data_IF_102499676608
#
_entry.id   IF_102499676608
#
_cell.length_a   1.000
_cell.length_b   1.000
_cell.length_c   1.000
_cell.angle_alpha   90.00
_cell.angle_beta   90.00
_cell.angle_gamma   90.00
#
_symmetry.space_group_name_H-M   'P 1'
#
loop_
_entity.id
_entity.type
_entity.pdbx_description
1 polymer ?
2 non-polymer ?
3 non-polymer ?
4 water ?
#
# COMPACT_ATOMS: atom_id res chain seq x y z
N UNK A 4 -18.37 20.13 -2.73
CA UNK A 4 -17.13 19.32 -2.66
C UNK A 4 -15.86 20.16 -2.73
N UNK A 5 -14.79 19.66 -2.11
CA UNK A 5 -13.50 20.32 -2.15
C UNK A 5 -12.40 19.31 -2.40
N UNK A 6 -11.42 19.73 -3.19
CA UNK A 6 -10.26 18.89 -3.41
C UNK A 6 -9.40 18.77 -2.15
N UNK A 7 -9.35 19.83 -1.36
CA UNK A 7 -8.59 19.92 -0.08
C UNK A 7 -7.08 19.95 -0.35
N UNK A 8 -6.59 18.93 -1.02
CA UNK A 8 -5.19 18.86 -1.43
C UNK A 8 -5.10 18.36 -2.87
N UNK A 9 -4.14 18.87 -3.61
CA UNK A 9 -4.00 18.51 -5.03
C UNK A 9 -3.21 17.23 -5.20
N UNK A 10 -2.14 17.14 -4.42
CA UNK A 10 -1.22 16.02 -4.50
C UNK A 10 -0.34 16.02 -3.25
N UNK A 11 0.37 14.92 -3.03
CA UNK A 11 1.37 14.85 -1.95
C UNK A 11 2.64 14.29 -2.55
N UNK A 12 3.74 15.02 -2.37
CA UNK A 12 5.06 14.49 -2.69
C UNK A 12 5.61 13.93 -1.36
N UNK A 13 6.30 12.81 -1.42
CA UNK A 13 6.90 12.24 -0.20
C UNK A 13 8.30 11.77 -0.48
N UNK A 14 9.12 11.84 0.58
CA UNK A 14 10.49 11.43 0.53
C UNK A 14 10.85 10.77 1.87
N UNK A 15 11.56 9.63 1.84
CA UNK A 15 12.18 9.09 3.09
C UNK A 15 13.38 8.26 2.72
N UNK A 16 14.20 7.97 3.72
CA UNK A 16 15.52 7.42 3.46
C UNK A 16 15.67 6.06 4.08
N UNK A 17 16.48 5.24 3.43
CA UNK A 17 16.82 3.93 3.97
C UNK A 17 18.34 3.91 4.15
N UNK A 18 18.76 3.85 5.40
CA UNK A 18 20.19 3.77 5.71
C UNK A 18 20.66 2.31 5.64
N UNK A 19 21.96 2.13 5.70
CA UNK A 19 22.56 0.80 5.49
C UNK A 19 22.07 -0.24 6.47
N UNK A 20 21.87 0.12 7.74
CA UNK A 20 21.41 -0.86 8.73
C UNK A 20 19.89 -1.07 8.68
N UNK A 21 19.19 -0.27 7.91
CA UNK A 21 17.72 -0.39 7.89
C UNK A 21 17.18 -1.47 6.97
N UNK A 22 16.02 -2.00 7.38
CA UNK A 22 15.31 -2.99 6.60
C UNK A 22 14.38 -2.20 5.70
N UNK A 23 14.62 -2.19 4.37
CA UNK A 23 13.73 -1.41 3.50
C UNK A 23 12.23 -1.76 3.66
N UNK A 24 11.91 -3.04 3.91
CA UNK A 24 10.50 -3.42 4.09
C UNK A 24 9.83 -2.73 5.27
N UNK A 25 10.56 -2.63 6.39
CA UNK A 25 10.05 -1.87 7.55
C UNK A 25 9.97 -0.37 7.31
N UNK A 26 10.93 0.20 6.57
CA UNK A 26 10.85 1.61 6.21
C UNK A 26 9.56 1.86 5.38
N UNK A 27 9.29 0.97 4.43
CA UNK A 27 8.11 1.08 3.59
C UNK A 27 6.86 0.82 4.43
N UNK A 28 6.92 -0.16 5.34
CA UNK A 28 5.79 -0.33 6.28
C UNK A 28 5.47 0.98 7.01
N UNK A 29 6.51 1.67 7.51
CA UNK A 29 6.33 2.98 8.15
C UNK A 29 5.68 4.01 7.21
N UNK A 30 6.20 4.12 5.99
CA UNK A 30 5.57 5.00 5.00
C UNK A 30 4.11 4.68 4.78
N UNK A 31 3.78 3.39 4.69
CA UNK A 31 2.38 2.97 4.49
C UNK A 31 1.48 3.13 5.70
N UNK A 32 2.06 3.53 6.83
CA UNK A 32 1.23 3.99 7.94
C UNK A 32 0.91 5.46 7.81
N UNK A 33 1.50 6.10 6.80
CA UNK A 33 1.23 7.51 6.54
C UNK A 33 0.48 7.56 5.22
N UNK A 34 0.96 6.84 4.21
CA UNK A 34 0.20 6.77 2.95
C UNK A 34 0.03 5.31 2.57
N UNK A 35 -1.10 4.68 2.96
CA UNK A 35 -1.26 3.29 2.57
C UNK A 35 -1.19 3.14 1.05
N UNK A 36 -0.57 2.07 0.59
CA UNK A 36 -0.47 1.80 -0.83
C UNK A 36 0.61 2.59 -1.54
N UNK A 37 1.34 3.44 -0.84
CA UNK A 37 2.39 4.19 -1.53
C UNK A 37 3.38 3.22 -2.14
N UNK A 38 3.76 3.47 -3.38
CA UNK A 38 4.77 2.64 -4.03
C UNK A 38 5.86 3.58 -4.52
N UNK A 39 6.88 3.78 -3.68
CA UNK A 39 7.90 4.77 -3.98
C UNK A 39 8.86 4.32 -5.07
N UNK A 40 9.39 5.30 -5.79
CA UNK A 40 10.53 5.07 -6.67
C UNK A 40 11.75 5.03 -5.79
N UNK A 41 12.76 4.30 -6.22
CA UNK A 41 14.01 4.16 -5.48
C UNK A 41 15.09 4.94 -6.17
N UNK A 42 15.96 5.58 -5.39
CA UNK A 42 17.15 6.17 -5.97
C UNK A 42 18.25 6.18 -4.95
N UNK A 43 19.48 5.91 -5.40
CA UNK A 43 20.62 5.90 -4.52
C UNK A 43 21.05 7.35 -4.27
N UNK A 44 21.41 7.67 -3.03
CA UNK A 44 21.86 9.03 -2.68
C UNK A 44 22.77 8.95 -1.46
N UNK A 45 23.12 10.11 -0.91
CA UNK A 45 23.83 10.18 0.35
C UNK A 45 22.96 10.97 1.31
N UNK A 46 22.86 10.46 2.53
CA UNK A 46 22.06 11.08 3.56
C UNK A 46 22.91 11.75 4.63
N UNK A 47 22.41 11.71 5.85
CA UNK A 47 23.09 12.23 7.03
C UNK A 47 24.52 11.72 7.07
N UNK A 48 25.44 12.65 7.27
CA UNK A 48 26.88 12.37 7.39
C UNK A 48 27.49 11.70 6.15
N UNK A 49 26.83 11.88 5.00
CA UNK A 49 27.32 11.32 3.75
C UNK A 49 27.15 9.80 3.64
N UNK A 50 26.35 9.25 4.54
CA UNK A 50 26.02 7.83 4.49
C UNK A 50 25.17 7.47 3.29
N UNK A 51 25.50 6.35 2.61
CA UNK A 51 24.76 6.03 1.40
C UNK A 51 23.37 5.60 1.80
N UNK A 52 22.39 6.09 1.06
CA UNK A 52 20.99 5.77 1.35
C UNK A 52 20.29 5.39 0.06
N UNK A 53 19.18 4.69 0.20
CA UNK A 53 18.19 4.66 -0.85
C UNK A 53 17.20 5.73 -0.46
N UNK A 54 16.90 6.61 -1.40
CA UNK A 54 15.77 7.54 -1.20
C UNK A 54 14.53 6.90 -1.79
N UNK A 55 13.47 6.86 -1.00
CA UNK A 55 12.16 6.42 -1.49
C UNK A 55 11.31 7.66 -1.69
N UNK A 56 10.96 7.92 -2.94
CA UNK A 56 10.22 9.11 -3.33
C UNK A 56 8.95 8.77 -4.11
N UNK A 57 7.96 9.66 -4.04
CA UNK A 57 6.77 9.51 -4.85
C UNK A 57 6.03 10.83 -4.91
N UNK A 58 5.19 10.95 -5.92
CA UNK A 58 4.20 12.02 -6.01
C UNK A 58 2.88 11.30 -6.23
N UNK A 59 1.99 11.50 -5.27
CA UNK A 59 0.73 10.80 -5.22
C UNK A 59 -0.37 11.81 -5.56
N UNK A 60 -1.23 11.47 -6.53
CA UNK A 60 -2.40 12.28 -6.79
C UNK A 60 -3.68 11.44 -6.94
N UNK A 61 -3.60 10.13 -6.65
CA UNK A 61 -4.79 9.25 -6.72
C UNK A 61 -5.82 9.73 -5.71
N UNK A 62 -7.05 9.97 -6.18
CA UNK A 62 -8.14 10.45 -5.35
C UNK A 62 -8.37 9.62 -4.06
N UNK A 63 -8.42 8.29 -4.19
CA UNK A 63 -8.65 7.42 -3.04
C UNK A 63 -7.57 7.56 -1.96
N UNK A 64 -6.31 7.60 -2.36
CA UNK A 64 -5.24 7.80 -1.39
C UNK A 64 -5.25 9.20 -0.77
N UNK A 65 -5.54 10.23 -1.58
CA UNK A 65 -5.53 11.60 -1.07
C UNK A 65 -6.63 11.79 -0.05
N UNK A 66 -7.78 11.17 -0.32
CA UNK A 66 -8.90 11.37 0.57
C UNK A 66 -8.71 10.62 1.87
N UNK A 67 -8.19 9.39 1.79
CA UNK A 67 -7.87 8.61 2.99
C UNK A 67 -6.81 9.32 3.85
N UNK A 68 -5.83 9.92 3.18
CA UNK A 68 -4.83 10.69 3.88
C UNK A 68 -5.46 11.87 4.65
N UNK A 69 -6.33 12.62 3.99
CA UNK A 69 -6.97 13.78 4.60
C UNK A 69 -7.84 13.36 5.80
N UNK A 70 -8.48 12.20 5.68
CA UNK A 70 -9.25 11.64 6.80
C UNK A 70 -8.35 11.45 8.03
N UNK A 71 -7.19 10.81 7.85
CA UNK A 71 -6.28 10.56 8.96
C UNK A 71 -5.60 11.86 9.41
N UNK A 72 -5.20 12.68 8.45
CA UNK A 72 -4.60 13.99 8.74
C UNK A 72 -5.53 14.82 9.63
N UNK A 73 -6.81 14.83 9.26
CA UNK A 73 -7.84 15.55 10.06
C UNK A 73 -7.97 15.01 11.49
N UNK A 74 -7.98 13.69 11.67
CA UNK A 74 -8.08 13.10 13.02
C UNK A 74 -6.86 13.49 13.85
N UNK A 75 -5.69 13.36 13.24
CA UNK A 75 -4.42 13.64 13.91
C UNK A 75 -4.33 15.12 14.34
N UNK A 76 -4.64 16.03 13.42
CA UNK A 76 -4.32 17.45 13.61
C UNK A 76 -5.48 18.39 13.97
N UNK A 77 -6.68 17.83 14.17
CA UNK A 77 -7.83 18.54 14.72
C UNK A 77 -7.35 19.29 15.97
N UNK A 78 -7.58 20.61 15.99
CA UNK A 78 -7.19 21.45 17.12
C UNK A 78 -5.69 21.62 17.35
N UNK A 79 -4.89 21.24 16.36
CA UNK A 79 -3.46 21.34 16.47
C UNK A 79 -2.90 22.23 15.37
N UNK A 80 -3.68 23.24 14.98
CA UNK A 80 -3.30 24.05 13.82
C UNK A 80 -2.04 24.85 14.09
N UNK A 81 -1.89 25.31 15.34
CA UNK A 81 -0.73 26.11 15.74
C UNK A 81 0.60 25.35 15.57
N UNK A 82 0.56 24.02 15.48
CA UNK A 82 1.74 23.21 15.20
C UNK A 82 2.07 23.14 13.71
N UNK A 83 1.18 23.63 12.86
CA UNK A 83 1.35 23.49 11.41
C UNK A 83 1.52 24.84 10.72
N UNK A 84 1.02 25.88 11.37
CA UNK A 84 0.90 27.23 10.78
C UNK A 84 2.17 27.76 10.15
N UNK A 85 3.31 27.41 10.72
CA UNK A 85 4.60 27.93 10.26
C UNK A 85 5.27 27.00 9.25
N UNK A 86 4.63 25.86 8.99
CA UNK A 86 5.19 24.87 8.07
C UNK A 86 4.71 25.05 6.62
N UNK A 87 3.92 26.08 6.36
CA UNK A 87 3.44 26.39 5.01
C UNK A 87 4.46 27.26 4.28
N UNK A 88 4.63 27.05 2.96
CA UNK A 88 5.48 27.98 2.19
C UNK A 88 4.67 29.13 1.57
N UNK A 89 5.34 29.98 0.78
CA UNK A 89 4.70 31.13 0.14
C UNK A 89 3.77 30.73 -1.03
N UNK A 90 3.83 29.46 -1.43
CA UNK A 90 3.15 28.98 -2.63
C UNK A 90 1.96 28.05 -2.45
N UNK A 91 1.43 27.93 -1.23
CA UNK A 91 0.29 27.04 -0.98
C UNK A 91 0.64 25.69 -0.36
N UNK A 92 1.92 25.32 -0.35
CA UNK A 92 2.35 24.01 0.14
C UNK A 92 2.46 23.91 1.65
N UNK A 93 2.16 22.73 2.18
CA UNK A 93 2.36 22.44 3.59
C UNK A 93 3.45 21.39 3.68
N UNK A 94 4.55 21.74 4.36
CA UNK A 94 5.65 20.79 4.54
C UNK A 94 5.58 20.18 5.92
N UNK A 95 5.42 18.87 5.94
CA UNK A 95 5.20 18.14 7.18
C UNK A 95 6.16 16.96 7.25
N UNK A 96 6.94 16.93 8.33
CA UNK A 96 7.86 15.83 8.58
C UNK A 96 7.34 15.01 9.76
N UNK A 97 7.32 13.70 9.58
CA UNK A 97 6.83 12.79 10.62
C UNK A 97 7.93 11.83 11.00
N UNK A 98 8.02 11.53 12.30
CA UNK A 98 9.01 10.61 12.82
C UNK A 98 8.85 9.24 12.17
N UNK A 99 9.94 8.74 11.60
CA UNK A 99 9.89 7.47 10.91
C UNK A 99 9.64 6.28 11.85
N UNK A 100 10.22 6.32 13.06
CA UNK A 100 10.09 5.19 13.97
C UNK A 100 8.70 5.14 14.53
N UNK A 101 8.19 6.32 14.87
CA UNK A 101 6.80 6.45 15.27
C UNK A 101 5.84 6.00 14.16
N UNK A 102 6.08 6.42 12.92
CA UNK A 102 5.27 5.94 11.79
C UNK A 102 5.24 4.40 11.72
N UNK A 103 6.38 3.76 11.97
CA UNK A 103 6.40 2.30 11.92
C UNK A 103 5.46 1.72 12.99
N UNK A 104 5.34 2.42 14.11
CA UNK A 104 4.40 1.99 15.15
C UNK A 104 2.97 2.52 14.92
N UNK A 105 2.73 3.16 13.77
CA UNK A 105 1.39 3.63 13.41
C UNK A 105 1.03 4.96 14.06
N UNK A 106 2.04 5.73 14.44
CA UNK A 106 1.80 7.01 15.10
C UNK A 106 2.36 8.12 14.20
N UNK A 107 1.60 9.21 14.09
CA UNK A 107 2.06 10.36 13.34
C UNK A 107 2.62 11.37 14.31
N UNK A 108 3.94 11.53 14.28
CA UNK A 108 4.59 12.45 15.19
C UNK A 108 5.33 13.49 14.36
N UNK A 109 4.85 14.75 14.38
CA UNK A 109 5.53 15.81 13.65
C UNK A 109 6.90 16.06 14.25
N UNK A 110 7.90 16.24 13.40
CA UNK A 110 9.24 16.58 13.84
C UNK A 110 9.78 17.72 12.99
N UNK A 111 10.86 18.35 13.45
CA UNK A 111 11.44 19.48 12.75
C UNK A 111 12.71 19.09 11.98
N UNK A 112 13.49 18.20 12.58
CA UNK A 112 14.71 17.72 11.98
C UNK A 112 14.84 16.24 12.32
N UNK A 113 15.83 15.60 11.70
CA UNK A 113 16.12 14.21 11.97
C UNK A 113 15.56 13.30 10.89
N UNK A 114 15.62 12.00 11.18
CA UNK A 114 15.19 10.99 10.22
C UNK A 114 13.68 10.97 10.15
N UNK A 115 13.18 11.51 9.05
CA UNK A 115 11.76 11.69 8.93
C UNK A 115 11.19 11.23 7.61
N UNK A 116 9.88 11.07 7.61
CA UNK A 116 9.10 10.94 6.40
C UNK A 116 8.72 12.37 6.00
N UNK A 117 9.24 12.84 4.87
CA UNK A 117 9.00 14.24 4.50
C UNK A 117 7.80 14.27 3.56
N UNK A 118 6.79 15.03 3.91
CA UNK A 118 5.66 15.26 2.99
C UNK A 118 5.63 16.71 2.51
N UNK A 119 5.50 16.86 1.20
CA UNK A 119 5.22 18.17 0.62
C UNK A 119 3.79 18.09 0.12
N UNK A 120 2.88 18.71 0.87
CA UNK A 120 1.46 18.62 0.58
C UNK A 120 0.96 19.87 -0.18
N UNK A 121 0.58 19.69 -1.45
CA UNK A 121 0.01 20.78 -2.24
C UNK A 121 -1.46 21.03 -1.86
N UNK A 122 -1.65 22.06 -1.03
CA UNK A 122 -2.95 22.40 -0.51
C UNK A 122 -3.77 23.13 -1.58
N UNK A 123 -5.02 22.70 -1.75
CA UNK A 123 -5.96 23.42 -2.60
C UNK A 123 -6.09 24.83 -2.07
N UNK A 124 -5.68 25.80 -2.89
CA UNK A 124 -5.64 27.19 -2.48
C UNK A 124 -5.62 28.11 -3.69
N UNK A 125 -6.58 29.03 -3.74
CA UNK A 125 -6.58 30.04 -4.77
C UNK A 125 -6.96 31.37 -4.17
N UNK A 126 -6.08 32.38 -4.31
CA UNK A 126 -4.75 32.29 -4.94
C UNK A 126 -3.82 31.33 -4.20
N UNK A 127 -2.87 30.72 -4.92
CA UNK A 127 -1.94 29.77 -4.33
C UNK A 127 -0.93 30.52 -3.46
N UNK A 128 -1.36 30.90 -2.26
CA UNK A 128 -0.56 31.72 -1.36
C UNK A 128 -0.66 31.21 0.07
N UNK A 129 0.33 31.54 0.90
CA UNK A 129 0.40 31.01 2.27
C UNK A 129 -0.89 31.23 3.06
N UNK A 130 -1.40 32.46 3.08
CA UNK A 130 -2.56 32.80 3.90
C UNK A 130 -3.80 32.00 3.50
N UNK A 131 -3.99 31.82 2.19
CA UNK A 131 -5.13 31.08 1.66
C UNK A 131 -5.03 29.61 2.10
N UNK A 132 -3.86 29.02 1.90
CA UNK A 132 -3.63 27.62 2.27
C UNK A 132 -3.82 27.40 3.78
N UNK A 133 -3.23 28.28 4.59
CA UNK A 133 -3.39 28.26 6.04
C UNK A 133 -4.87 28.30 6.44
N UNK A 134 -5.59 29.28 5.92
CA UNK A 134 -7.03 29.43 6.23
C UNK A 134 -7.81 28.14 5.89
N UNK A 135 -7.51 27.58 4.72
CA UNK A 135 -8.20 26.38 4.24
C UNK A 135 -7.98 25.16 5.13
N UNK A 136 -6.75 24.97 5.58
CA UNK A 136 -6.42 23.86 6.45
C UNK A 136 -7.00 24.07 7.86
N UNK A 137 -6.92 25.30 8.36
CA UNK A 137 -7.45 25.63 9.69
C UNK A 137 -8.95 25.33 9.76
N UNK A 138 -9.67 25.70 8.70
CA UNK A 138 -11.09 25.40 8.56
C UNK A 138 -11.33 23.89 8.62
N UNK A 139 -10.47 23.13 7.94
CA UNK A 139 -10.58 21.67 7.93
C UNK A 139 -10.28 21.07 9.30
N UNK A 140 -9.30 21.65 10.01
CA UNK A 140 -8.91 21.19 11.34
C UNK A 140 -9.77 21.75 12.47
N UNK B 6 5.35 -6.16 -16.38
CA UNK B 6 5.60 -6.77 -17.71
C UNK B 6 4.95 -8.16 -17.85
N UNK B 7 5.09 -8.97 -16.82
CA UNK B 7 4.72 -10.39 -16.90
C UNK B 7 3.32 -10.68 -16.34
N UNK B 8 2.88 -9.82 -15.45
CA UNK B 8 1.58 -9.95 -14.79
C UNK B 8 0.62 -8.90 -15.35
N UNK B 9 -0.57 -9.32 -15.75
CA UNK B 9 -1.59 -8.40 -16.26
C UNK B 9 -2.21 -7.64 -15.11
N UNK B 10 -2.87 -8.37 -14.20
CA UNK B 10 -3.41 -7.78 -12.99
C UNK B 10 -3.69 -8.85 -11.95
N UNK B 11 -4.19 -8.41 -10.81
CA UNK B 11 -4.53 -9.35 -9.73
C UNK B 11 -5.89 -8.94 -9.21
N UNK B 12 -6.79 -9.89 -9.04
CA UNK B 12 -8.01 -9.56 -8.32
C UNK B 12 -8.07 -10.39 -7.05
N UNK B 13 -8.81 -9.91 -6.07
CA UNK B 13 -8.77 -10.57 -4.77
C UNK B 13 -10.15 -10.65 -4.21
N UNK B 14 -10.33 -11.59 -3.28
CA UNK B 14 -11.58 -11.77 -2.59
C UNK B 14 -11.28 -12.32 -1.20
N UNK B 15 -11.99 -11.81 -0.19
CA UNK B 15 -11.89 -12.33 1.16
C UNK B 15 -13.20 -12.00 1.86
N UNK B 16 -13.43 -12.67 2.99
CA UNK B 16 -14.65 -12.45 3.75
C UNK B 16 -14.44 -11.84 5.13
N UNK B 17 -15.49 -11.17 5.60
CA UNK B 17 -15.48 -10.62 6.94
C UNK B 17 -16.64 -11.29 7.66
N UNK B 18 -16.35 -12.06 8.70
CA UNK B 18 -17.38 -12.81 9.45
C UNK B 18 -17.91 -11.95 10.59
N UNK B 19 -19.01 -12.38 11.21
CA UNK B 19 -19.63 -11.57 12.25
C UNK B 19 -18.72 -11.21 13.41
N UNK B 20 -17.79 -12.09 13.77
CA UNK B 20 -16.92 -11.86 14.95
C UNK B 20 -15.69 -11.06 14.62
N UNK B 21 -15.48 -10.79 13.33
CA UNK B 21 -14.30 -10.08 12.90
C UNK B 21 -14.41 -8.58 12.95
N UNK B 22 -13.29 -7.95 13.19
CA UNK B 22 -13.15 -6.49 13.10
C UNK B 22 -12.78 -6.20 11.67
N UNK B 23 -13.66 -5.54 10.93
CA UNK B 23 -13.37 -5.28 9.54
C UNK B 23 -12.07 -4.50 9.31
N UNK B 24 -11.71 -3.59 10.23
CA UNK B 24 -10.47 -2.84 10.08
C UNK B 24 -9.26 -3.75 10.11
N UNK B 25 -9.31 -4.77 10.96
CA UNK B 25 -8.23 -5.73 11.03
C UNK B 25 -8.22 -6.64 9.83
N UNK B 26 -9.40 -6.97 9.30
CA UNK B 26 -9.44 -7.76 8.06
C UNK B 26 -8.81 -6.95 6.91
N UNK B 27 -9.12 -5.66 6.84
CA UNK B 27 -8.55 -4.79 5.81
C UNK B 27 -7.04 -4.60 6.02
N UNK B 28 -6.59 -4.53 7.27
CA UNK B 28 -5.14 -4.54 7.57
C UNK B 28 -4.44 -5.78 7.01
N UNK B 29 -5.03 -6.95 7.28
CA UNK B 29 -4.53 -8.20 6.71
C UNK B 29 -4.44 -8.15 5.17
N UNK B 30 -5.52 -7.72 4.53
CA UNK B 30 -5.59 -7.60 3.07
C UNK B 30 -4.46 -6.71 2.53
N UNK B 31 -4.24 -5.58 3.20
CA UNK B 31 -3.26 -4.60 2.75
C UNK B 31 -1.81 -5.03 2.91
N UNK B 32 -1.61 -6.09 3.70
CA UNK B 32 -0.30 -6.73 3.78
C UNK B 32 -0.05 -7.62 2.59
N UNK B 33 -1.05 -7.77 1.74
CA UNK B 33 -0.90 -8.51 0.48
C UNK B 33 -1.08 -7.54 -0.68
N UNK B 34 -2.07 -6.67 -0.56
CA UNK B 34 -2.48 -5.73 -1.61
C UNK B 34 -2.42 -4.34 -1.01
N UNK B 35 -1.24 -3.73 -0.99
CA UNK B 35 -1.07 -2.46 -0.30
C UNK B 35 -2.05 -1.44 -0.83
N UNK B 36 -2.68 -0.69 0.09
CA UNK B 36 -3.61 0.37 -0.28
C UNK B 36 -4.98 -0.10 -0.76
N UNK B 37 -5.23 -1.41 -0.68
CA UNK B 37 -6.51 -1.97 -1.17
C UNK B 37 -7.70 -1.21 -0.59
N UNK B 38 -8.68 -0.90 -1.44
CA UNK B 38 -9.93 -0.27 -1.04
C UNK B 38 -11.06 -1.16 -1.61
N UNK B 39 -11.40 -2.24 -0.91
CA UNK B 39 -12.33 -3.21 -1.48
C UNK B 39 -13.74 -2.72 -1.61
N UNK B 40 -14.48 -3.31 -2.56
CA UNK B 40 -15.93 -3.17 -2.58
C UNK B 40 -16.52 -4.20 -1.62
N UNK B 41 -17.62 -3.85 -0.98
CA UNK B 41 -18.30 -4.73 -0.03
C UNK B 41 -19.61 -5.27 -0.59
N UNK B 42 -19.88 -6.55 -0.36
CA UNK B 42 -21.18 -7.15 -0.69
C UNK B 42 -21.69 -7.97 0.49
N UNK B 43 -22.96 -7.81 0.87
CA UNK B 43 -23.48 -8.68 1.93
C UNK B 43 -23.66 -10.08 1.35
N UNK B 44 -23.35 -11.11 2.13
CA UNK B 44 -23.63 -12.50 1.75
C UNK B 44 -23.95 -13.36 2.97
N UNK B 45 -24.02 -14.68 2.81
CA UNK B 45 -24.16 -15.61 3.94
C UNK B 45 -23.05 -16.67 4.02
N UNK B 46 -22.70 -17.07 5.23
CA UNK B 46 -21.83 -18.24 5.46
C UNK B 46 -22.56 -19.56 5.24
N UNK B 47 -21.85 -20.67 5.43
CA UNK B 47 -22.42 -22.03 5.23
C UNK B 47 -23.74 -22.26 5.98
N UNK B 48 -23.83 -21.74 7.19
CA UNK B 48 -25.01 -21.94 8.04
C UNK B 48 -26.02 -20.78 7.94
N UNK B 49 -25.76 -19.84 7.04
CA UNK B 49 -26.68 -18.73 6.79
C UNK B 49 -26.41 -17.51 7.64
N UNK B 50 -25.28 -17.49 8.35
CA UNK B 50 -24.83 -16.30 9.10
C UNK B 50 -24.40 -15.18 8.14
N UNK B 51 -24.73 -13.92 8.47
CA UNK B 51 -24.38 -12.79 7.60
C UNK B 51 -22.88 -12.55 7.55
N UNK B 52 -22.37 -12.42 6.33
CA UNK B 52 -20.95 -12.09 6.09
C UNK B 52 -20.82 -10.95 5.08
N UNK B 53 -19.62 -10.37 5.02
CA UNK B 53 -19.32 -9.36 4.02
C UNK B 53 -18.23 -9.90 3.11
N UNK B 54 -18.46 -9.80 1.81
CA UNK B 54 -17.44 -10.19 0.85
C UNK B 54 -16.75 -8.93 0.36
N UNK B 55 -15.44 -8.95 0.42
CA UNK B 55 -14.62 -7.85 0.00
C UNK B 55 -13.92 -8.24 -1.30
N UNK B 56 -14.01 -7.41 -2.34
CA UNK B 56 -13.30 -7.71 -3.58
C UNK B 56 -12.68 -6.46 -4.14
N UNK B 57 -11.66 -6.65 -4.97
CA UNK B 57 -11.02 -5.56 -5.68
C UNK B 57 -9.96 -6.08 -6.62
N UNK B 58 -9.23 -5.14 -7.20
CA UNK B 58 -8.27 -5.46 -8.23
C UNK B 58 -7.02 -4.62 -8.03
N UNK B 59 -5.87 -5.19 -8.36
CA UNK B 59 -4.65 -4.43 -8.33
C UNK B 59 -4.25 -4.38 -9.80
N UNK B 60 -4.21 -3.16 -10.36
CA UNK B 60 -4.03 -2.93 -11.82
C UNK B 60 -2.80 -2.07 -12.13
N UNK B 61 -2.40 -1.26 -11.14
CA UNK B 61 -1.29 -0.31 -11.27
C UNK B 61 0.08 -0.99 -11.40
N UNK B 62 0.85 -0.54 -12.37
CA UNK B 62 2.04 -1.22 -12.82
C UNK B 62 3.09 -1.40 -11.72
N UNK B 63 3.39 -0.32 -10.99
CA UNK B 63 4.41 -0.34 -9.93
C UNK B 63 4.03 -1.22 -8.76
N UNK B 64 2.74 -1.24 -8.43
CA UNK B 64 2.22 -2.07 -7.35
C UNK B 64 2.33 -3.54 -7.74
N UNK B 65 2.04 -3.85 -9.01
CA UNK B 65 2.14 -5.23 -9.50
C UNK B 65 3.58 -5.75 -9.41
N UNK B 66 4.52 -4.85 -9.67
CA UNK B 66 5.93 -5.19 -9.58
C UNK B 66 6.36 -5.52 -8.14
N UNK B 67 5.96 -4.69 -7.17
CA UNK B 67 6.24 -4.99 -5.77
C UNK B 67 5.59 -6.31 -5.37
N UNK B 68 4.33 -6.51 -5.75
CA UNK B 68 3.68 -7.78 -5.48
C UNK B 68 4.54 -8.95 -5.99
N UNK B 69 5.10 -8.82 -7.20
CA UNK B 69 5.85 -9.93 -7.80
C UNK B 69 7.18 -10.19 -7.12
N UNK B 70 7.81 -9.13 -6.66
CA UNK B 70 9.06 -9.28 -5.92
C UNK B 70 8.82 -10.07 -4.63
N UNK B 71 7.74 -9.71 -3.91
CA UNK B 71 7.36 -10.44 -2.70
C UNK B 71 6.90 -11.89 -3.01
N UNK B 72 6.09 -12.04 -4.06
CA UNK B 72 5.73 -13.38 -4.55
C UNK B 72 6.95 -14.27 -4.80
N UNK B 73 7.95 -13.70 -5.46
CA UNK B 73 9.19 -14.42 -5.80
C UNK B 73 9.96 -14.90 -4.56
N UNK B 74 10.11 -14.02 -3.57
CA UNK B 74 10.71 -14.41 -2.27
C UNK B 74 9.92 -15.56 -1.63
N UNK B 75 8.61 -15.37 -1.51
CA UNK B 75 7.77 -16.33 -0.78
C UNK B 75 7.77 -17.70 -1.44
N UNK B 76 7.60 -17.72 -2.77
CA UNK B 76 7.40 -18.97 -3.48
C UNK B 76 8.62 -19.53 -4.20
N UNK B 77 9.78 -18.91 -4.01
CA UNK B 77 11.03 -19.43 -4.59
C UNK B 77 11.20 -20.87 -4.19
N UNK B 78 11.48 -21.72 -5.19
CA UNK B 78 11.65 -23.14 -4.97
C UNK B 78 10.41 -23.86 -4.49
N UNK B 79 9.23 -23.31 -4.84
CA UNK B 79 7.93 -23.89 -4.44
C UNK B 79 6.94 -24.03 -5.60
N UNK B 80 7.46 -23.97 -6.83
CA UNK B 80 6.66 -24.17 -8.05
C UNK B 80 5.82 -25.45 -8.00
N UNK B 81 6.35 -26.49 -7.36
CA UNK B 81 5.63 -27.74 -7.14
C UNK B 81 4.24 -27.51 -6.56
N UNK B 82 4.15 -26.69 -5.52
CA UNK B 82 2.88 -26.38 -4.87
C UNK B 82 1.90 -25.61 -5.76
N UNK B 83 2.42 -24.79 -6.66
CA UNK B 83 1.56 -23.91 -7.48
C UNK B 83 1.09 -24.51 -8.80
N UNK B 84 1.80 -25.53 -9.29
CA UNK B 84 1.65 -25.97 -10.67
C UNK B 84 0.21 -26.35 -11.06
N UNK B 85 -0.49 -27.05 -10.17
CA UNK B 85 -1.85 -27.46 -10.48
C UNK B 85 -2.89 -26.39 -10.08
N UNK B 86 -2.42 -25.15 -9.85
CA UNK B 86 -3.33 -23.99 -9.63
C UNK B 86 -3.41 -23.02 -10.82
N UNK B 87 -2.80 -23.39 -11.94
CA UNK B 87 -2.86 -22.60 -13.16
C UNK B 87 -4.03 -23.09 -14.00
N UNK B 88 -4.95 -22.20 -14.36
CA UNK B 88 -6.11 -22.61 -15.15
C UNK B 88 -5.81 -22.57 -16.66
N UNK B 89 -6.82 -22.83 -17.49
CA UNK B 89 -6.65 -22.84 -18.93
C UNK B 89 -6.51 -21.45 -19.55
N UNK B 90 -6.70 -20.41 -18.75
CA UNK B 90 -6.61 -19.03 -19.23
C UNK B 90 -5.34 -18.31 -18.80
N UNK B 91 -4.41 -19.04 -18.19
CA UNK B 91 -3.17 -18.45 -17.69
C UNK B 91 -3.33 -17.68 -16.40
N UNK B 92 -4.40 -17.98 -15.67
CA UNK B 92 -4.59 -17.47 -14.32
C UNK B 92 -3.98 -18.43 -13.33
N UNK B 93 -3.25 -17.86 -12.37
CA UNK B 93 -2.82 -18.60 -11.19
C UNK B 93 -3.71 -18.23 -10.04
N UNK B 94 -4.32 -19.24 -9.42
CA UNK B 94 -5.24 -19.01 -8.31
C UNK B 94 -4.52 -19.40 -7.05
N UNK B 95 -4.47 -18.46 -6.12
CA UNK B 95 -3.65 -18.57 -4.94
C UNK B 95 -4.45 -18.10 -3.72
N UNK B 96 -4.58 -18.94 -2.70
CA UNK B 96 -5.10 -18.50 -1.41
C UNK B 96 -3.98 -18.29 -0.38
N UNK B 97 -4.04 -17.18 0.35
CA UNK B 97 -3.16 -16.94 1.48
C UNK B 97 -3.94 -16.89 2.81
N UNK B 98 -3.37 -17.50 3.85
CA UNK B 98 -3.97 -17.52 5.20
C UNK B 98 -4.22 -16.08 5.69
N UNK B 99 -5.47 -15.74 5.94
CA UNK B 99 -5.85 -14.38 6.35
C UNK B 99 -5.19 -13.95 7.68
N UNK B 100 -5.15 -14.86 8.65
CA UNK B 100 -4.54 -14.54 9.95
C UNK B 100 -3.04 -14.29 9.83
N UNK B 101 -2.39 -15.13 9.03
CA UNK B 101 -0.98 -14.95 8.75
C UNK B 101 -0.73 -13.59 8.07
N UNK B 102 -1.57 -13.23 7.10
CA UNK B 102 -1.44 -11.94 6.44
C UNK B 102 -1.54 -10.77 7.40
N UNK B 103 -2.38 -10.88 8.42
CA UNK B 103 -2.47 -9.81 9.42
C UNK B 103 -1.11 -9.65 10.13
N UNK B 104 -0.39 -10.77 10.30
CA UNK B 104 0.96 -10.74 10.89
C UNK B 104 2.07 -10.43 9.90
N UNK B 105 1.73 -10.24 8.63
CA UNK B 105 2.68 -9.82 7.60
C UNK B 105 3.30 -10.99 6.86
N UNK B 106 2.71 -12.17 7.01
CA UNK B 106 3.23 -13.41 6.44
C UNK B 106 2.32 -13.88 5.34
N UNK B 107 2.90 -14.25 4.21
CA UNK B 107 2.18 -14.84 3.11
C UNK B 107 2.26 -16.36 3.21
N UNK B 108 1.18 -17.02 3.61
CA UNK B 108 1.24 -18.48 3.72
C UNK B 108 0.20 -19.06 2.81
N UNK B 109 0.63 -19.80 1.77
CA UNK B 109 -0.34 -20.36 0.87
C UNK B 109 -1.10 -21.48 1.56
N UNK B 110 -2.38 -21.58 1.25
CA UNK B 110 -3.24 -22.58 1.85
C UNK B 110 -4.18 -23.08 0.78
N UNK B 111 -4.79 -24.23 1.04
CA UNK B 111 -5.71 -24.85 0.09
C UNK B 111 -7.11 -24.85 0.66
N UNK B 112 -7.23 -24.31 1.86
CA UNK B 112 -8.48 -24.38 2.56
C UNK B 112 -8.43 -23.42 3.74
N UNK B 113 -9.57 -23.30 4.42
CA UNK B 113 -9.75 -22.41 5.52
C UNK B 113 -9.96 -20.99 5.08
N UNK B 114 -9.96 -20.09 6.06
CA UNK B 114 -10.16 -18.68 5.81
C UNK B 114 -8.95 -17.95 5.21
N UNK B 115 -9.14 -17.43 4.02
CA UNK B 115 -8.06 -17.05 3.17
C UNK B 115 -8.36 -15.78 2.38
N UNK B 116 -7.31 -15.13 1.95
CA UNK B 116 -7.38 -14.10 0.92
C UNK B 116 -7.19 -14.84 -0.41
N UNK B 117 -8.20 -14.80 -1.27
CA UNK B 117 -8.17 -15.56 -2.52
C UNK B 117 -7.63 -14.62 -3.59
N UNK B 118 -6.49 -14.95 -4.20
CA UNK B 118 -5.92 -14.15 -5.29
C UNK B 118 -6.13 -14.89 -6.61
N UNK B 119 -6.42 -14.08 -7.63
CA UNK B 119 -6.48 -14.55 -9.01
C UNK B 119 -5.49 -13.68 -9.75
N UNK B 120 -4.35 -14.27 -10.09
CA UNK B 120 -3.26 -13.56 -10.72
C UNK B 120 -3.22 -13.85 -12.23
N UNK B 121 -3.49 -12.84 -13.03
CA UNK B 121 -3.55 -13.03 -14.49
C UNK B 121 -2.16 -12.81 -15.06
N UNK B 122 -1.54 -13.90 -15.49
CA UNK B 122 -0.25 -13.84 -16.14
C UNK B 122 -0.45 -13.52 -17.62
N UNK B 123 0.39 -12.64 -18.17
CA UNK B 123 0.37 -12.35 -19.60
C UNK B 123 0.94 -13.60 -20.24
N UNK B 124 0.07 -14.41 -20.85
CA UNK B 124 0.51 -15.70 -21.37
C UNK B 124 -0.23 -16.06 -22.65
N UNK B 125 0.56 -16.43 -23.66
CA UNK B 125 0.07 -16.66 -25.01
C UNK B 125 1.21 -17.19 -25.90
N UNK B 126 0.88 -17.88 -27.00
CA UNK B 126 -0.45 -18.34 -27.39
C UNK B 126 -0.94 -19.52 -26.53
N UNK B 127 -0.01 -20.29 -25.98
CA UNK B 127 -0.36 -21.43 -25.10
C UNK B 127 -0.48 -20.85 -23.69
N UNK B 128 -1.69 -20.47 -23.31
CA UNK B 128 -1.91 -19.73 -22.07
C UNK B 128 -1.44 -20.46 -20.80
N UNK B 129 -1.83 -21.72 -20.64
CA UNK B 129 -1.45 -22.48 -19.44
C UNK B 129 0.06 -22.70 -19.45
N UNK B 130 0.59 -23.29 -20.52
CA UNK B 130 2.03 -23.64 -20.56
C UNK B 130 2.94 -22.41 -20.40
N UNK B 131 2.59 -21.30 -21.03
CA UNK B 131 3.42 -20.09 -20.97
C UNK B 131 3.34 -19.46 -19.57
N UNK B 132 2.13 -19.41 -19.00
CA UNK B 132 1.97 -18.91 -17.64
C UNK B 132 2.78 -19.77 -16.66
N UNK B 133 2.68 -21.08 -16.81
CA UNK B 133 3.43 -21.99 -15.95
C UNK B 133 4.93 -21.77 -16.09
N UNK B 134 5.42 -21.69 -17.32
CA UNK B 134 6.86 -21.50 -17.56
C UNK B 134 7.38 -20.15 -17.06
N UNK B 135 6.64 -19.08 -17.34
CA UNK B 135 7.02 -17.73 -16.86
C UNK B 135 7.16 -17.68 -15.33
N UNK B 136 6.26 -18.35 -14.62
CA UNK B 136 6.31 -18.36 -13.17
C UNK B 136 7.37 -19.36 -12.69
N UNK B 137 7.50 -20.48 -13.40
CA UNK B 137 8.51 -21.47 -13.05
C UNK B 137 9.88 -20.79 -13.11
N UNK B 138 10.12 -20.05 -14.20
CA UNK B 138 11.39 -19.36 -14.41
C UNK B 138 11.77 -18.44 -13.23
N UNK B 139 10.85 -17.60 -12.78
CA UNK B 139 11.18 -16.65 -11.70
C UNK B 139 11.32 -17.29 -10.33
N UNK B 140 10.85 -18.50 -10.18
CA UNK B 140 10.94 -19.17 -8.90
C UNK B 140 12.01 -20.25 -8.80
N UNK B 141 12.84 -20.39 -9.82
CA UNK B 141 13.90 -21.41 -9.80
C UNK B 141 15.11 -20.85 -9.13
X LIG C 1 26.73 15.78 12.14
X LIG D 1 -0.99 -0.36 2.62
#
# INVERSE_FOLDING_TARGET
>A
GSHMRDMIHNISYCLMVYGTEDEEKVIEALRNVIPGATPERESAEGYHGNPITVLRGRLDRRRALREFMEKFTEVFRGRMDELEDRFDENGNLFLRLDKQKALEGVWEPVRHGDAIHLKIKVEAYPAKREVAVENIRKILE
>B
GSHMRDMIHNISYCLMVYGTEDEEKVIEALRNVIPGATPERESAEGYHGNPITVLRGRLDRRRALREFMEKFTEVFRGRMDELEDRFDENGNLFLRLDKQKALEGVWEPVRHGDAIHLKIKVEAYPAKREVAVENIRKILE
>C hetero
1 NI NI
>D hetero
1 CL CL
#
